data_IF_550359273738
#
_entry.id   IF_550359273738
#
_cell.length_a   1.000
_cell.length_b   1.000
_cell.length_c   1.000
_cell.angle_alpha   90.00
_cell.angle_beta   90.00
_cell.angle_gamma   90.00
#
_symmetry.space_group_name_H-M   'P 1'
#
loop_
_entity.id
_entity.type
_entity.pdbx_description
1 polymer ?
#
# COMPACT_ATOMS: atom_id res chain seq x y z
N UNK A 1 -47.10 26.66 18.87
CA UNK A 1 -45.87 26.94 17.82
C UNK A 1 -44.30 27.01 18.76
N UNK A 2 -44.42 27.15 19.61
CA UNK A 2 -42.99 26.67 20.88
C UNK A 2 -42.07 25.30 20.13
N UNK A 3 -43.19 24.32 20.52
CA UNK A 3 -42.38 22.97 20.46
C UNK A 3 -41.45 22.64 18.88
N UNK A 4 -42.49 22.62 17.56
CA UNK A 4 -42.04 22.33 16.70
C UNK A 4 -40.88 23.82 16.50
N UNK A 5 -40.40 23.96 16.88
CA UNK A 5 -39.51 25.48 16.81
C UNK A 5 -37.92 24.69 17.23
N UNK A 6 -38.39 24.77 19.04
CA UNK A 6 -37.45 23.55 19.98
C UNK A 6 -36.74 22.21 18.51
N UNK A 7 -37.92 21.32 18.67
CA UNK A 7 -37.28 20.12 17.62
C UNK A 7 -36.41 20.57 16.35
N UNK A 8 -36.94 21.62 15.68
CA UNK A 8 -35.83 21.71 14.19
C UNK A 8 -34.27 22.52 14.75
N UNK A 9 -34.66 23.26 15.78
CA UNK A 9 -32.96 23.29 16.80
C UNK A 9 -32.54 22.52 17.23
N UNK A 10 -33.17 21.55 17.87
CA UNK A 10 -32.33 20.37 18.33
C UNK A 10 -32.07 19.33 16.81
N UNK A 11 -32.53 19.11 15.52
CA UNK A 11 -32.27 18.63 14.35
C UNK A 11 -31.08 19.46 13.65
N UNK A 12 -30.80 20.75 14.27
CA UNK A 12 -29.65 21.77 13.21
C UNK A 12 -28.67 21.24 14.30
N UNK A 13 -28.56 21.44 15.81
CA UNK A 13 -27.50 21.08 16.31
C UNK A 13 -26.91 19.23 16.54
N UNK A 14 -27.99 18.43 16.09
CA UNK A 14 -27.41 17.00 15.51
C UNK A 14 -26.63 17.24 14.35
N UNK A 15 -27.10 17.65 13.45
CA UNK A 15 -26.42 18.08 12.27
C UNK A 15 -25.22 18.44 12.22
N UNK A 16 -25.06 19.78 13.09
CA UNK A 16 -23.84 20.47 13.17
C UNK A 16 -23.19 19.30 13.92
N UNK A 17 -23.30 18.64 15.03
CA UNK A 17 -22.23 17.86 15.86
C UNK A 17 -21.67 16.43 14.97
N UNK A 18 -22.74 15.66 13.76
CA UNK A 18 -22.12 15.33 12.95
C UNK A 18 -21.46 15.41 11.92
N UNK A 19 -21.57 16.40 11.80
CA UNK A 19 -20.23 17.56 10.71
C UNK A 19 -18.96 17.50 11.30
N UNK A 20 -19.50 18.25 12.51
CA UNK A 20 -18.19 18.53 13.55
C UNK A 20 -17.24 17.14 13.56
N UNK A 21 -17.75 15.93 13.94
CA UNK A 21 -17.38 14.42 14.26
C UNK A 21 -16.88 14.39 12.85
N UNK A 22 -17.62 14.47 11.93
CA UNK A 22 -16.70 13.62 10.44
C UNK A 22 -15.70 14.73 10.58
N UNK A 23 -15.37 16.18 10.35
CA UNK A 23 -14.39 17.33 10.37
C UNK A 23 -13.03 16.62 11.37
N UNK A 24 -13.06 15.61 12.73
CA UNK A 24 -12.64 15.78 13.70
C UNK A 24 -11.92 14.30 12.87
N UNK A 25 -12.68 13.61 12.93
CA UNK A 25 -12.35 11.64 11.80
C UNK A 25 -11.56 12.40 10.55
N UNK A 26 -11.59 13.17 9.68
CA UNK A 26 -11.10 13.30 8.23
C UNK A 26 -9.69 14.30 8.55
N UNK A 27 -9.53 14.71 10.05
CA UNK A 27 -8.15 15.42 9.89
C UNK A 27 -6.88 14.12 10.38
N UNK A 28 -7.78 13.09 10.54
CA UNK A 28 -6.32 12.02 11.00
C UNK A 28 -6.15 10.93 10.05
N UNK A 29 -5.86 11.46 8.48
CA UNK A 29 -5.21 11.09 7.25
C UNK A 29 -3.51 11.05 7.19
N UNK A 30 -3.07 9.96 8.41
CA UNK A 30 -1.67 9.24 8.37
C UNK A 30 -1.43 9.10 6.91
N UNK A 31 -0.55 9.91 6.57
CA UNK A 31 0.15 10.02 5.42
C UNK A 31 1.21 8.25 5.21
N UNK A 32 0.13 7.30 4.64
CA UNK A 32 0.97 5.84 4.34
C UNK A 32 2.23 5.95 3.05
N UNK A 33 3.38 6.52 3.00
CA UNK A 33 4.35 6.35 2.92
C UNK A 33 5.35 5.21 2.14
N UNK A 34 5.69 5.18 1.18
CA UNK A 34 6.21 4.05 0.78
C UNK A 34 7.29 3.63 1.58
N UNK A 35 7.73 1.82 1.64
CA UNK A 35 8.74 1.65 1.93
C UNK A 35 10.21 0.76 1.36
N UNK A 36 10.67 1.56 0.88
CA UNK A 36 12.06 1.34 0.30
C UNK A 36 12.53 0.32 0.92
N UNK A 37 12.98 -0.91 0.81
CA UNK A 37 13.58 -2.01 1.68
C UNK A 37 15.07 -2.72 0.69
N UNK A 38 15.91 -3.08 1.42
CA UNK A 38 17.23 -3.83 0.50
C UNK A 38 16.46 -4.73 -0.98
N UNK A 39 17.18 -4.25 -1.82
CA UNK A 39 16.43 -5.46 -2.83
C UNK A 39 15.23 -4.79 -4.22
N UNK A 40 14.54 -3.20 -3.21
CA UNK A 40 13.93 -2.59 -4.09
C UNK A 40 14.46 -1.81 -5.19
N UNK A 41 13.49 -1.68 -6.69
CA UNK A 41 13.74 -1.33 -7.60
C UNK A 41 13.11 0.14 -8.17
N UNK A 42 13.93 0.75 -8.82
CA UNK A 42 12.63 1.87 -9.56
C UNK A 42 13.30 2.86 -9.14
N UNK A 43 12.04 4.44 -9.54
CA UNK A 43 12.01 5.31 -9.81
C UNK A 43 11.94 6.05 -8.05
N UNK A 44 11.49 5.55 -7.84
CA UNK A 44 11.65 5.62 -5.91
C UNK A 44 12.92 5.48 -5.32
N UNK A 45 13.12 4.34 -5.70
CA UNK A 45 15.20 4.13 -5.40
C UNK A 45 16.03 5.43 -5.94
N UNK A 46 15.75 5.58 -7.20
CA UNK A 46 16.57 6.52 -7.87
C UNK A 46 16.25 7.51 -6.92
N UNK A 47 15.30 8.43 -6.70
CA UNK A 47 15.23 9.45 -5.58
C UNK A 47 15.30 9.89 -4.36
N UNK A 48 15.20 8.10 -3.84
CA UNK A 48 16.42 7.88 -2.65
C UNK A 48 17.57 8.06 -2.67
N UNK A 49 18.16 7.73 -3.62
CA UNK A 49 19.58 7.59 -4.04
C UNK A 49 19.76 9.04 -4.55
N UNK A 50 19.72 9.79 -5.10
CA UNK A 50 19.67 11.07 -5.41
C UNK A 50 19.70 11.96 -4.32
N UNK A 51 18.72 11.89 -3.29
CA UNK A 51 18.52 12.51 -2.19
C UNK A 51 19.44 12.35 -1.28
N UNK A 52 19.69 11.36 -1.28
CA UNK A 52 20.83 10.59 -0.07
C UNK A 52 22.34 11.00 -0.79
N UNK A 53 22.74 11.48 -2.08
CA UNK A 53 23.48 11.90 -3.12
C UNK A 53 23.79 13.58 -2.58
N UNK A 54 23.11 13.92 -3.25
CA UNK A 54 22.69 15.43 -2.47
C UNK A 54 23.11 16.03 -1.25
N UNK A 55 22.51 15.46 -0.42
CA UNK A 55 23.11 15.51 0.98
C UNK A 55 24.46 14.73 1.79
N UNK A 56 25.31 13.79 0.72
CA UNK A 56 26.55 13.37 0.68
C UNK A 56 26.55 11.96 1.15
N UNK A 57 25.55 11.37 1.81
CA UNK A 57 25.16 10.34 2.12
C UNK A 57 24.97 9.08 1.18
N UNK A 58 25.33 9.44 -0.36
CA UNK A 58 25.16 8.35 -1.16
C UNK A 58 26.13 8.46 -2.09
N UNK A 59 26.96 7.54 -2.42
CA UNK A 59 28.66 7.99 -3.45
C UNK A 59 28.41 6.96 -4.62
N UNK A 60 27.39 6.16 -4.54
CA UNK A 60 27.35 5.21 -5.35
C UNK A 60 26.37 5.53 -7.04
N UNK A 61 26.63 4.60 -7.70
CA UNK A 61 25.55 5.19 -9.37
C UNK A 61 23.86 5.79 -8.84
N UNK A 62 23.61 6.24 -9.54
CA UNK A 62 21.77 6.22 -9.25
C UNK A 62 21.27 5.82 -10.32
N UNK A 63 21.09 3.71 -10.09
CA UNK A 63 21.08 3.00 -10.60
C UNK A 63 19.42 2.54 -10.39
N UNK A 64 19.00 3.20 -9.50
CA UNK A 64 17.43 2.69 -8.92
C UNK A 64 17.07 1.12 -8.30
N UNK A 65 18.38 0.84 -7.85
CA UNK A 65 18.62 -0.46 -7.57
C UNK A 65 18.75 -0.28 -5.81
N UNK A 66 17.97 -0.97 -4.94
CA UNK A 66 18.37 -0.49 -3.35
C UNK A 66 19.28 -1.84 -2.99
N UNK A 67 20.12 -1.65 -3.48
CA UNK A 67 21.65 -2.66 -3.16
C UNK A 67 22.10 -2.27 -1.38
N UNK A 68 23.00 -2.70 -1.15
CA UNK A 68 23.87 -2.90 0.27
C UNK A 68 24.32 -1.28 0.36
N UNK A 69 24.87 -0.65 -0.80
CA UNK A 69 25.29 0.54 -0.83
C UNK A 69 24.36 1.90 -0.58
N UNK A 70 23.07 1.56 -1.37
CA UNK A 70 21.71 2.27 -1.13
C UNK A 70 21.35 2.25 0.42
N UNK A 71 21.40 0.93 0.78
CA UNK A 71 20.98 0.65 3.12
C UNK A 71 22.11 1.21 3.27
N UNK A 72 23.74 1.46 3.39
CA UNK A 72 24.07 1.94 3.85
C UNK A 72 24.31 3.53 4.18
N UNK A 73 24.02 3.96 2.94
CA UNK A 73 23.65 5.24 3.26
C UNK A 73 22.30 5.72 3.71
N UNK A 74 21.01 4.89 3.58
CA UNK A 74 19.90 5.31 4.89
C UNK A 74 20.62 4.79 6.04
N UNK A 75 21.31 3.79 6.46
CA UNK A 75 21.37 4.23 8.01
C UNK A 75 22.06 5.18 8.66
N UNK A 76 22.97 5.91 7.58
CA UNK A 76 24.54 6.58 7.82
C UNK A 76 23.35 7.73 7.53
N UNK A 77 22.07 8.36 7.12
CA UNK A 77 21.34 9.61 7.12
C UNK A 77 20.06 8.83 8.18
N UNK A 78 19.82 7.98 8.48
CA UNK A 78 18.83 7.71 10.13
C UNK A 78 19.73 8.06 11.14
N UNK A 79 20.94 7.74 11.32
CA UNK A 79 21.95 7.84 11.91
C UNK A 79 21.97 9.40 12.62
N UNK A 80 21.99 10.10 11.23
CA UNK A 80 22.58 11.59 11.36
C UNK A 80 21.05 12.36 11.45
N UNK A 81 19.86 11.91 11.45
CA UNK A 81 18.52 12.62 11.72
C UNK A 81 18.13 12.02 12.84
N UNK A 82 18.74 11.43 13.87
CA UNK A 82 18.09 10.59 15.00
C UNK A 82 17.08 9.85 14.75
N UNK A 83 16.78 9.42 14.23
CA UNK A 83 15.87 8.32 13.56
C UNK A 83 16.57 6.87 13.68
N UNK A 84 15.60 5.61 13.88
CA UNK A 84 16.00 4.37 13.82
C UNK A 84 16.74 3.90 12.79
N UNK A 85 17.76 3.22 12.68
CA UNK A 85 19.00 3.11 12.06
C UNK A 85 18.96 1.81 11.22
N UNK A 86 17.56 1.44 10.92
CA UNK A 86 17.23 -0.05 10.34
C UNK A 86 17.55 0.04 8.92
N UNK A 87 18.20 0.95 8.07
CA UNK A 87 19.05 0.79 6.65
C UNK A 87 16.99 0.65 5.68
N UNK A 88 16.06 0.57 6.44
CA UNK A 88 14.87 1.16 5.52
C UNK A 88 14.54 2.67 5.17
N UNK A 89 14.13 2.61 4.27
CA UNK A 89 13.66 4.07 3.76
C UNK A 89 12.11 3.93 4.38
N UNK A 90 11.89 4.15 4.96
CA UNK A 90 9.79 4.21 5.64
C UNK A 90 9.72 5.98 5.69
N UNK A 91 8.28 6.41 5.77
CA UNK A 91 7.68 7.57 6.03
C UNK A 91 9.04 8.43 6.77
N UNK A 92 9.33 8.09 7.89
CA UNK A 92 9.86 9.01 8.52
C UNK A 92 11.63 9.55 8.19
N UNK A 93 12.10 8.30 7.32
CA UNK A 93 13.36 8.48 6.93
C UNK A 93 12.99 9.40 5.43
N UNK A 94 11.96 9.01 4.77
CA UNK A 94 11.44 9.27 3.20
C UNK A 94 11.34 11.20 3.81
N UNK A 95 10.37 11.44 4.78
CA UNK A 95 10.05 13.07 5.04
C UNK A 95 11.03 13.64 5.66
N UNK A 96 12.35 12.79 5.78
CA UNK A 96 13.37 13.95 6.35
C UNK A 96 14.35 13.89 5.03
N UNK A 97 14.05 12.69 4.12
CA UNK A 97 15.16 13.31 3.02
C UNK A 97 14.38 14.11 1.89
N UNK A 98 12.72 14.33 2.11
CA UNK A 98 12.10 15.44 1.54
C UNK A 98 11.40 14.91 0.20
N UNK A 99 11.80 13.21 -0.06
CA UNK A 99 10.73 12.50 -0.69
C UNK A 99 9.83 12.14 -0.23
N UNK A 100 9.07 12.88 -0.85
CA UNK A 100 7.12 12.93 -0.17
C UNK A 100 6.58 14.19 -0.61
N UNK A 101 5.69 14.26 -1.15
CA UNK A 101 5.21 15.59 -1.63
C UNK A 101 5.09 15.71 -3.29
N UNK A 102 4.61 15.67 -4.32
CA UNK A 102 4.28 15.74 -5.47
C UNK A 102 3.11 16.18 -5.55
N UNK A 103 2.28 16.37 -5.75
CA UNK A 103 0.96 17.03 -6.00
C UNK A 103 -0.13 15.93 -6.64
N UNK A 104 -1.07 15.18 -6.68
CA UNK A 104 -1.40 13.62 -8.14
C UNK A 104 -2.21 12.68 -6.65
N UNK A 105 -2.13 12.45 -5.40
CA UNK A 105 -2.10 11.09 -4.56
C UNK A 105 -3.65 11.13 -4.80
N UNK A 106 -4.36 9.97 -4.82
CA UNK A 106 -5.51 9.30 -5.00
C UNK A 106 -5.34 8.77 -3.57
N UNK A 107 -6.20 9.36 -2.51
CA UNK A 107 -6.77 8.29 -1.36
C UNK A 107 -5.07 8.01 -0.83
N UNK A 108 -4.61 9.35 -0.71
CA UNK A 108 -3.30 8.87 0.20
C UNK A 108 -2.30 8.04 -0.11
N UNK A 109 -1.86 7.46 -1.60
CA UNK A 109 -1.47 6.44 -2.46
C UNK A 109 -0.82 7.40 -3.24
N UNK A 110 0.74 7.46 -3.57
CA UNK A 110 1.19 7.89 -4.65
C UNK A 110 1.04 7.80 -5.79
N UNK A 111 1.34 7.90 -7.28
CA UNK A 111 1.16 7.24 -8.48
C UNK A 111 2.28 6.42 -8.39
N UNK A 112 3.24 5.84 -8.17
CA UNK A 112 4.23 4.78 -7.60
C UNK A 112 3.49 3.89 -6.62
N UNK A 113 2.93 4.25 -6.01
CA UNK A 113 2.39 3.20 -5.34
C UNK A 113 1.56 2.41 -6.20
N UNK A 114 0.32 3.38 -6.70
CA UNK A 114 -0.77 2.81 -7.68
C UNK A 114 0.18 2.13 -8.61
N UNK A 115 1.25 2.11 -9.40
CA UNK A 115 1.74 1.62 -10.04
C UNK A 115 2.20 -0.28 -10.11
N UNK A 116 2.61 0.25 -8.61
CA UNK A 116 3.56 -1.53 -7.75
C UNK A 116 1.84 -1.85 -7.28
N UNK A 117 1.28 -1.42 -6.74
CA UNK A 117 -0.38 -1.94 -6.46
C UNK A 117 -0.80 -2.54 -7.74
N UNK A 118 -0.68 -2.20 -8.53
CA UNK A 118 -1.58 -2.52 -9.89
C UNK A 118 -0.69 -3.61 -10.48
N UNK A 119 0.67 -3.45 -10.53
CA UNK A 119 1.60 -4.79 -11.15
C UNK A 119 1.30 -5.99 -10.41
N UNK A 120 1.35 -5.76 -9.03
CA UNK A 120 1.28 -7.38 -8.15
C UNK A 120 -0.26 -7.61 -8.90
N UNK A 121 -1.17 -6.28 -8.36
CA UNK A 121 -2.65 -7.12 -9.34
C UNK A 121 -2.29 -8.20 -10.39
N UNK A 122 -1.97 -7.32 -11.28
CA UNK A 122 -1.88 -7.84 -12.70
C UNK A 122 -1.13 -8.84 -12.58
N UNK A 123 -0.52 -9.60 -11.70
CA UNK A 123 0.57 -11.01 -11.86
C UNK A 123 -0.40 -12.19 -11.43
N UNK A 124 -1.09 -11.09 -10.10
CA UNK A 124 -1.82 -12.65 -9.12
C UNK A 124 -3.11 -12.62 -9.57
N UNK A 125 -3.77 -11.83 -10.38
CA UNK A 125 -5.01 -12.21 -10.94
C UNK A 125 -5.03 -12.05 -12.18
N UNK A 126 -4.18 -12.51 -13.47
CA UNK A 126 -4.12 -12.56 -14.84
C UNK A 126 -4.95 -13.65 -14.96
N UNK A 127 -5.98 -12.96 -16.03
CA UNK A 127 -7.13 -14.14 -16.31
C UNK A 127 -8.43 -14.20 -15.48
N UNK A 128 -8.27 -13.91 -14.87
CA UNK A 128 -9.60 -13.36 -13.40
C UNK A 128 -10.59 -12.61 -14.03
N UNK A 129 -11.60 -12.55 -13.26
CA UNK A 129 -12.75 -11.75 -13.74
C UNK A 129 -12.31 -10.14 -13.11
N UNK A 130 -12.89 -8.84 -13.36
CA UNK A 130 -12.05 -7.73 -13.15
C UNK A 130 -12.45 -7.63 -11.22
N UNK A 131 -13.55 -7.99 -10.92
CA UNK A 131 -14.15 -7.90 -9.41
C UNK A 131 -12.81 -9.22 -8.43
N UNK A 132 -12.43 -9.86 -9.26
CA UNK A 132 -11.15 -10.91 -8.31
C UNK A 132 -10.02 -9.91 -8.85
N UNK A 133 -9.61 -8.94 -9.55
CA UNK A 133 -8.21 -8.04 -10.06
C UNK A 133 -8.84 -7.47 -8.70
N UNK A 134 -10.18 -6.82 -8.38
CA UNK A 134 -9.78 -5.37 -7.44
C UNK A 134 -10.31 -6.10 -5.68
N UNK A 135 -10.57 -7.83 -5.69
CA UNK A 135 -10.50 -8.56 -4.87
C UNK A 135 -8.70 -8.79 -4.22
N UNK A 136 -7.68 -8.72 -5.23
CA UNK A 136 -6.21 -9.37 -5.13
C UNK A 136 -5.78 -7.67 -4.22
N UNK A 137 -6.33 -6.88 -4.88
CA UNK A 137 -5.82 -5.36 -4.46
C UNK A 137 -6.28 -4.82 -3.29
N UNK A 138 -7.63 -5.16 -2.85
CA UNK A 138 -7.92 -4.87 -1.25
C UNK A 138 -7.61 -6.00 -0.52
N UNK A 139 -7.04 -7.22 -0.93
CA UNK A 139 -5.97 -8.41 0.14
C UNK A 139 -5.08 -7.30 0.53
N UNK A 140 -4.07 -6.85 -0.27
CA UNK A 140 -3.16 -6.02 -0.57
C UNK A 140 -3.27 -5.09 0.79
N UNK A 141 -4.63 -4.39 0.68
CA UNK A 141 -4.60 -2.84 1.49
C UNK A 141 -4.97 -3.31 2.68
N UNK A 142 -6.14 -4.38 2.47
CA UNK A 142 -6.23 -5.02 4.24
C UNK A 142 -4.98 -5.51 5.17
N UNK A 143 -3.91 -6.11 4.41
CA UNK A 143 -3.07 -6.37 5.25
C UNK A 143 -1.98 -4.67 5.66
N UNK A 144 -2.03 -3.94 4.94
CA UNK A 144 -1.65 -3.05 5.31
C UNK A 144 -2.21 -2.18 6.94
N UNK A 145 -3.80 -2.98 7.24
CA UNK A 145 -4.49 -2.01 8.40
C UNK A 145 -4.38 -3.37 9.39
N UNK A 146 -3.74 -4.13 9.07
CA UNK A 146 -3.99 -5.51 10.14
C UNK A 146 -2.71 -5.75 10.66
N UNK A 147 -2.64 -5.50 12.14
CA UNK A 147 -1.68 -5.81 13.01
C UNK A 147 -0.69 -6.99 12.49
N UNK A 148 -0.84 -7.96 11.84
CA UNK A 148 -0.01 -9.76 11.47
C UNK A 148 0.65 -8.86 10.59
N UNK A 149 0.74 -8.13 9.70
CA UNK A 149 1.11 -7.25 8.80
C UNK A 149 2.13 -6.13 9.05
N UNK A 150 3.04 -5.82 7.91
CA UNK A 150 3.56 -4.17 7.57
C UNK A 150 2.36 -3.33 7.00
N UNK A 151 2.72 -2.43 8.03
CA UNK A 151 1.75 -1.48 7.78
C UNK A 151 1.85 0.01 6.92
N UNK A 152 2.90 -0.86 5.81
CA UNK A 152 3.08 -0.14 4.45
C UNK A 152 2.68 -1.08 3.56
N UNK A 153 2.61 -0.57 2.14
CA UNK A 153 2.66 -1.13 0.69
C UNK A 153 3.43 -2.42 0.53
N UNK A 154 4.44 -0.99 0.30
CA UNK A 154 6.00 -1.95 -0.11
C UNK A 154 5.72 -2.71 1.15
N UNK A 155 5.90 -2.50 2.29
CA UNK A 155 6.03 -3.89 3.54
C UNK A 155 5.27 -5.14 3.38
N UNK A 156 4.11 -4.84 2.77
CA UNK A 156 3.49 -5.87 2.15
C UNK A 156 3.78 -6.93 1.15
N UNK A 157 3.91 -5.97 0.22
CA UNK A 157 4.09 -6.62 -1.17
C UNK A 157 5.54 -7.24 -0.92
N UNK A 158 6.77 -6.44 -0.44
CA UNK A 158 8.10 -7.61 -0.40
C UNK A 158 8.49 -8.91 0.75
N UNK A 159 7.02 -8.70 1.28
CA UNK A 159 7.18 -10.05 2.59
C UNK A 159 7.63 -10.91 1.54
N UNK A 160 8.77 -11.66 2.54
CA UNK A 160 9.10 -13.17 1.61
C UNK A 160 7.97 -13.86 1.53
N UNK A 161 8.07 -14.70 0.02
CA UNK A 161 6.97 -15.68 -0.49
C UNK A 161 5.41 -14.90 -0.70
N UNK A 162 5.44 -13.76 -0.18
CA UNK A 162 3.83 -13.06 -0.12
C UNK A 162 3.54 -13.01 -1.63
N UNK A 163 4.58 -12.51 -2.44
CA UNK A 163 3.98 -12.56 -4.16
C UNK A 163 5.19 -12.52 -5.05
N UNK A 164 5.00 -13.85 -5.55
CA UNK A 164 6.14 -14.81 -6.49
C UNK A 164 6.81 -13.93 -7.71
N UNK A 165 5.54 -12.83 -7.85
CA UNK A 165 5.72 -12.04 -9.68
C UNK A 165 6.94 -11.32 -9.03
N UNK A 166 7.47 -11.49 -8.00
CA UNK A 166 8.06 -10.55 -7.55
C UNK A 166 9.82 -10.38 -8.03
N UNK A 167 9.90 -11.88 -7.90
CA UNK A 167 11.24 -13.09 -8.14
C UNK A 167 11.14 -13.50 -9.12
N UNK A 168 10.10 -13.70 -10.06
CA UNK A 168 9.77 -14.30 -11.54
C UNK A 168 10.22 -13.32 -12.58
N UNK A 169 10.36 -11.98 -12.34
CA UNK A 169 9.82 -11.12 -13.21
C UNK A 169 8.56 -10.71 -13.86
N UNK A 170 7.63 -11.75 -13.55
CA UNK A 170 6.53 -10.81 -13.95
C UNK A 170 6.31 -9.73 -13.33
N UNK A 171 6.62 -9.21 -12.40
CA UNK A 171 6.96 -7.92 -12.59
C UNK A 171 7.19 -6.45 -13.81
N UNK A 172 7.91 -7.52 -14.74
CA UNK A 172 8.17 -6.74 -15.63
C UNK A 172 6.85 -6.86 -16.73
N UNK A 173 6.24 -7.99 -16.93
CA UNK A 173 5.35 -7.90 -17.81
C UNK A 173 4.32 -6.45 -18.05
N UNK A 174 3.68 -6.50 -19.22
CA UNK A 174 3.04 -5.35 -19.54
C UNK A 174 1.81 -5.39 -18.30
N UNK A 175 1.29 -4.48 -17.64
CA UNK A 175 0.29 -4.12 -17.06
C UNK A 175 -0.87 -4.23 -17.60
N UNK A 176 -2.35 -4.79 -17.57
CA UNK A 176 -3.38 -4.27 -18.59
C UNK A 176 -3.97 -3.01 -17.57
N UNK A 177 -4.61 -2.18 -18.38
CA UNK A 177 -5.23 -1.19 -18.33
C UNK A 177 -6.35 -1.61 -17.08
N UNK A 178 -7.03 -2.54 -16.92
CA UNK A 178 -7.74 -3.30 -16.05
C UNK A 178 -6.99 -3.50 -14.47
N UNK A 179 -5.82 -3.44 -14.39
CA UNK A 179 -5.37 -3.56 -12.96
C UNK A 179 -5.25 -2.52 -12.69
N UNK A 180 -4.66 -1.90 -13.19
CA UNK A 180 -4.40 -0.19 -12.83
C UNK A 180 -5.61 0.45 -12.33
N UNK A 181 -7.07 0.19 -12.81
CA UNK A 181 -8.38 0.63 -12.68
C UNK A 181 -8.81 0.15 -11.25
N UNK A 182 -7.97 -1.55 -11.21
CA UNK A 182 -8.13 -2.55 -10.32
C UNK A 182 -7.81 -1.79 -8.54
N UNK A 183 -6.36 -1.31 -8.93
CA UNK A 183 -5.66 -0.84 -7.82
C UNK A 183 -6.20 0.64 -7.42
N UNK A 184 -7.11 1.27 -8.34
CA UNK A 184 -7.22 2.79 -8.35
C UNK A 184 -8.90 2.41 -7.43
N UNK A 185 -9.71 1.25 -8.03
CA UNK A 185 -11.10 1.03 -7.08
C UNK A 185 -10.44 0.83 -5.43
N UNK A 186 -9.72 -0.11 -5.95
CA UNK A 186 -9.53 -0.68 -4.11
C UNK A 186 -9.17 0.50 -3.30
N UNK A 187 -8.28 1.26 -3.56
CA UNK A 187 -7.76 2.75 -2.89
C UNK A 187 -8.85 3.27 -2.76
N UNK A 188 -9.81 3.53 -3.70
CA UNK A 188 -11.01 4.41 -3.43
C UNK A 188 -11.86 3.28 -2.34
N UNK A 189 -11.71 2.29 -1.74
CA UNK A 189 -12.55 1.97 -0.71
C UNK A 189 -13.35 0.58 -1.27
N UNK A 190 -13.18 0.52 -2.62
CA UNK A 190 -14.17 -1.35 -3.00
C UNK A 190 -13.62 -2.44 -2.79
N UNK A 191 -13.77 -3.14 -1.46
CA UNK A 191 -13.23 -4.41 -1.36
C UNK A 191 -14.18 -4.97 -1.67
N UNK A 192 -14.40 -5.79 -2.92
CA UNK A 192 -15.45 -7.09 -2.95
C UNK A 192 -14.72 -8.53 -2.21
N UNK A 193 -13.74 -8.77 -1.38
CA UNK A 193 -13.11 -9.84 -1.04
C UNK A 193 -13.89 -10.05 0.48
N UNK A 194 -14.79 -8.66 0.95
CA UNK A 194 -15.50 -8.98 2.13
C UNK A 194 -14.07 -8.51 3.27
N UNK A 195 -13.35 -8.31 3.22
CA UNK A 195 -12.12 -8.05 4.45
C UNK A 195 -10.92 -9.13 4.37
N UNK A 196 -10.73 -9.80 3.53
CA UNK A 196 -9.91 -10.96 3.15
C UNK A 196 -8.52 -10.54 3.42
N UNK A 197 -7.47 -11.22 4.59
CA UNK A 197 -5.92 -10.96 4.06
C UNK A 197 -5.34 -11.79 3.46
N UNK A 198 -6.09 -13.10 3.09
CA UNK A 198 -5.54 -14.07 2.55
C UNK A 198 -6.10 -14.64 0.97
N UNK A 199 -5.71 -15.27 -0.19
CA UNK A 199 -6.75 -15.49 -1.24
C UNK A 199 -5.35 -17.01 -1.46
N UNK A 200 -6.11 -17.66 -2.42
CA UNK A 200 -5.55 -18.98 -3.08
C UNK A 200 -6.13 -19.52 -4.29
N UNK A 201 -5.52 -19.82 -5.02
CA UNK A 201 -5.93 -20.63 -6.10
C UNK A 201 -6.17 -21.91 -5.63
N UNK A 202 -7.48 -22.80 -5.31
CA UNK A 202 -7.44 -24.45 -5.06
C UNK A 202 -6.81 -25.61 -5.71
N UNK A 203 -6.43 -25.16 -7.35
CA UNK A 203 -5.93 -25.89 -8.58
C UNK A 203 -4.62 -25.34 -8.28
N UNK A 204 -3.98 -24.54 -7.93
CA UNK A 204 -2.62 -24.45 -7.49
C UNK A 204 -1.82 -24.25 -6.30
N UNK A 205 -2.67 -24.06 -5.42
CA UNK A 205 -2.11 -24.02 -3.71
C UNK A 205 -1.81 -25.50 -3.33
N UNK A 206 -0.63 -25.59 -2.35
CA UNK A 206 -0.31 -26.83 -2.10
C UNK A 206 -0.30 -26.79 -0.47
N UNK A 207 -0.15 -25.73 0.26
CA UNK A 207 -0.21 -25.43 1.90
C UNK A 207 -1.52 -26.16 2.76
N UNK A 208 -0.88 -26.66 3.35
CA UNK A 208 -1.98 -27.38 4.64
C UNK A 208 -3.25 -26.57 5.18
N UNK A 209 -2.05 -26.00 5.45
CA UNK A 209 -2.42 -24.57 6.29
C UNK A 209 -3.47 -22.99 5.30
N UNK A 210 -3.47 -22.77 4.47
CA UNK A 210 -4.28 -22.34 3.42
C UNK A 210 -5.40 -22.70 3.42
N UNK A 211 -5.47 -24.14 3.31
CA UNK A 211 -6.81 -24.55 3.01
C UNK A 211 -7.81 -24.82 4.29
N UNK A 212 -7.06 -24.88 5.50
CA UNK A 212 -7.60 -24.46 7.11
C UNK A 212 -8.15 -23.20 7.05
N UNK A 213 -7.67 -22.11 6.20
CA UNK A 213 -8.13 -20.63 6.67
C UNK A 213 -9.88 -20.30 6.40
N UNK A 214 -10.79 -19.54 7.23
CA UNK A 214 -12.04 -19.64 6.89
C UNK A 214 -12.25 -18.80 5.50
N UNK A 215 -12.87 -19.77 4.84
CA UNK A 215 -13.03 -19.02 2.91
C UNK A 215 -14.76 -17.89 3.69
N UNK A 216 -13.91 -16.59 3.30
CA UNK A 216 -15.11 -15.38 3.28
C UNK A 216 -15.86 -15.28 2.22
N UNK A 217 -15.26 -15.67 0.91
CA UNK A 217 -15.85 -15.46 -0.36
C UNK A 217 -15.04 -16.37 -1.45
N UNK A 218 -15.76 -15.92 -2.68
CA UNK A 218 -15.12 -17.18 -3.90
C UNK A 218 -15.06 -16.28 -5.05
N UNK A 219 -14.08 -16.05 -5.92
CA UNK A 219 -14.00 -14.82 -6.77
C UNK A 219 -13.15 -15.54 -7.94
N UNK A 220 -14.07 -15.71 -9.42
CA UNK A 220 -13.04 -16.58 -10.27
C UNK A 220 -12.91 -17.54 -9.78
N UNK A 221 -11.14 -17.87 -10.09
CA UNK A 221 -10.60 -18.91 -9.45
C UNK A 221 -10.14 -18.80 -8.00
N UNK A 222 -10.33 -17.80 -7.11
CA UNK A 222 -9.95 -17.50 -5.86
C UNK A 222 -10.80 -17.53 -4.70
N UNK A 223 -10.53 -18.36 -3.64
CA UNK A 223 -10.90 -18.23 -2.47
C UNK A 223 -9.94 -17.33 -1.53
N UNK A 224 -11.33 -16.49 -0.98
CA UNK A 224 -10.63 -15.22 -0.40
C UNK A 224 -10.74 -15.50 1.40
N UNK A 225 -10.36 -15.54 2.09
CA UNK A 225 -9.89 -16.36 3.77
C UNK A 225 -9.66 -15.19 4.66
N UNK A 226 -10.01 -14.95 5.60
CA UNK A 226 -9.90 -14.53 7.25
C UNK A 226 -8.08 -15.00 7.50
#
# INVERSE_FOLDING_TARGET
MENKLKYVWAMIIVVLVNILVISIVTNLGGSVLTLSKVGSQGEEVKSIQTKLSNQGYYKGKIDGIFGSQTKSAVVSFQKAKGLTADGIAGPKTLAALGVGGSAGAQGGFSSNDVTLLARVTSAESRGEPYTGQVAVAAVILNRIEHPSFPNTLAGVIYQPGAFSCLNDGGINAPISDSAYKAARDAINGWDPSGGAIYYYNPAKATSSWIFSRPVITVIGDHRFCS
#
